data_IF_386052812318
#
_entry.id   IF_386052812318
#
_cell.length_a   1.000
_cell.length_b   1.000
_cell.length_c   1.000
_cell.angle_alpha   90.00
_cell.angle_beta   90.00
_cell.angle_gamma   90.00
#
_symmetry.space_group_name_H-M   'P 1'
#
loop_
_entity.id
_entity.type
_entity.pdbx_description
1 polymer ?
#
# COMPACT_ATOMS: atom_id res chain seq x y z
N UNK A 1 0.54 10.00 18.06
CA UNK A 1 -0.26 10.20 17.11
C UNK A 1 0.15 9.49 15.77
N UNK A 2 -0.22 9.31 14.75
CA UNK A 2 -0.25 9.04 12.91
C UNK A 2 0.37 10.43 12.97
N UNK A 3 1.06 10.73 12.07
CA UNK A 3 1.61 11.71 10.99
C UNK A 3 0.05 12.14 9.95
N UNK A 4 -0.10 13.02 10.35
CA UNK A 4 -1.28 13.62 9.05
C UNK A 4 -0.74 13.55 7.79
N UNK A 5 -1.53 13.50 6.63
CA UNK A 5 -1.41 13.75 5.19
C UNK A 5 -2.39 13.53 4.74
N UNK A 6 -2.31 14.57 3.62
CA UNK A 6 -3.30 14.55 2.45
C UNK A 6 -2.68 14.20 0.94
N UNK A 7 -2.59 13.58 0.64
CA UNK A 7 -1.85 13.19 -0.61
C UNK A 7 -2.38 12.86 -2.12
N UNK A 8 -2.74 12.95 -3.00
CA UNK A 8 -3.09 12.36 -4.37
C UNK A 8 -1.70 11.93 -4.80
N UNK A 9 -1.87 10.27 -4.63
CA UNK A 9 -1.36 9.63 -5.56
C UNK A 9 -1.00 9.84 -7.21
N UNK A 10 -0.03 10.02 -7.81
CA UNK A 10 0.33 10.63 -9.01
C UNK A 10 0.25 9.26 -9.78
N UNK A 11 -0.14 8.64 -11.00
CA UNK A 11 0.20 7.57 -11.85
C UNK A 11 1.35 6.73 -11.76
N UNK A 12 1.60 5.76 -11.75
CA UNK A 12 2.44 4.93 -11.89
C UNK A 12 2.95 5.02 -10.28
N UNK A 13 2.80 5.28 -9.36
CA UNK A 13 3.24 4.96 -8.21
C UNK A 13 2.07 4.42 -7.18
N UNK A 14 2.77 4.54 -5.92
CA UNK A 14 2.17 3.89 -5.04
C UNK A 14 2.28 4.95 -3.22
N UNK A 15 1.02 4.83 -2.55
CA UNK A 15 1.52 5.37 -1.45
C UNK A 15 1.20 4.04 -0.41
N UNK A 16 2.09 3.83 0.42
CA UNK A 16 2.68 2.78 1.09
C UNK A 16 2.38 3.25 2.48
N UNK A 17 1.89 2.05 3.35
CA UNK A 17 1.49 2.23 4.39
C UNK A 17 1.63 0.85 5.26
N UNK A 18 2.80 0.73 6.48
CA UNK A 18 2.97 -0.75 7.67
C UNK A 18 1.49 -0.48 8.48
N UNK A 19 1.21 -1.96 8.97
CA UNK A 19 -0.23 -2.45 9.54
C UNK A 19 0.35 -2.16 10.67
N UNK A 20 1.48 -2.07 11.22
CA UNK A 20 1.83 -1.20 12.80
C UNK A 20 2.04 -0.22 12.80
N UNK A 21 0.76 0.69 12.34
CA UNK A 21 0.60 1.78 12.55
C UNK A 21 1.43 3.28 12.95
N UNK A 22 1.72 2.61 14.37
CA UNK A 22 1.99 3.78 15.06
C UNK A 22 4.16 3.43 15.18
N UNK A 23 4.03 2.58 15.12
CA UNK A 23 5.29 1.98 14.41
C UNK A 23 5.86 1.53 13.04
N UNK A 24 5.53 2.50 12.02
CA UNK A 24 6.18 2.19 10.70
C UNK A 24 6.63 3.70 10.30
N UNK A 25 7.79 3.73 9.64
CA UNK A 25 8.47 5.03 8.94
C UNK A 25 8.10 4.63 7.36
N UNK A 26 6.80 4.45 7.21
CA UNK A 26 6.06 4.56 5.85
C UNK A 26 5.99 5.77 5.28
N UNK A 27 5.48 6.21 4.27
CA UNK A 27 5.24 7.35 3.12
C UNK A 27 4.75 8.18 4.02
N UNK A 28 3.97 8.41 4.81
CA UNK A 28 3.59 9.00 5.55
C UNK A 28 4.73 10.26 6.34
N UNK A 29 6.18 9.67 6.75
CA UNK A 29 7.01 9.84 7.42
C UNK A 29 8.21 10.39 6.21
N UNK A 30 8.28 9.82 5.00
CA UNK A 30 9.18 10.50 3.98
C UNK A 30 8.48 11.13 2.78
N UNK A 31 7.33 12.61 3.15
CA UNK A 31 6.87 13.09 2.52
C UNK A 31 7.79 14.38 1.56
N UNK A 32 8.52 14.73 2.20
CA UNK A 32 9.75 15.50 2.25
C UNK A 32 11.12 15.11 0.98
N UNK A 33 11.21 13.44 0.71
CA UNK A 33 11.83 13.19 -0.78
C UNK A 33 11.59 13.07 -1.63
N UNK A 34 12.28 13.09 -2.46
CA UNK A 34 11.75 13.07 -4.18
C UNK A 34 10.54 11.91 -4.20
N UNK A 35 9.41 12.67 -4.66
CA UNK A 35 8.17 11.52 -4.99
C UNK A 35 7.27 11.77 -3.85
N UNK A 36 7.98 13.11 -2.68
CA UNK A 36 6.51 13.27 -1.68
C UNK A 36 6.21 11.72 -0.93
N UNK A 37 7.15 10.88 -0.63
CA UNK A 37 6.61 9.93 -0.07
C UNK A 37 5.75 8.49 -0.77
N UNK A 38 5.83 8.63 -2.32
CA UNK A 38 5.16 7.90 -3.12
C UNK A 38 6.69 6.53 -3.22
N UNK A 39 6.06 6.12 -3.71
CA UNK A 39 7.12 4.64 -4.91
C UNK A 39 6.56 4.67 -6.37
N UNK A 40 7.28 4.57 -7.07
CA UNK A 40 7.30 4.36 -8.25
C UNK A 40 6.83 2.72 -8.49
N UNK A 41 5.59 1.89 -8.82
CA UNK A 41 5.25 0.98 -9.27
C UNK A 41 6.36 0.15 -9.85
N UNK A 42 7.04 0.60 -11.23
CA UNK A 42 8.59 -0.11 -11.69
C UNK A 42 9.52 -0.52 -9.91
N UNK A 43 9.51 -0.43 -9.14
CA UNK A 43 10.47 -0.46 -8.04
C UNK A 43 9.54 -1.19 -7.05
N UNK A 44 8.20 -1.73 -7.89
CA UNK A 44 7.70 -2.91 -6.88
C UNK A 44 8.22 -4.35 -7.61
N UNK A 45 8.94 -5.32 -6.64
CA UNK A 45 9.28 -6.57 -6.94
C UNK A 45 8.60 -7.80 -7.14
N UNK A 46 7.57 -7.61 -6.28
CA UNK A 46 6.10 -8.76 -6.19
C UNK A 46 5.33 -8.50 -5.06
N UNK A 47 4.25 -9.34 -4.80
CA UNK A 47 3.02 -9.55 -3.80
C UNK A 47 3.67 -10.12 -3.01
N UNK A 48 3.42 -9.97 -1.46
CA UNK A 48 3.37 -11.20 -0.44
C UNK A 48 2.25 -12.19 -1.17
N UNK A 49 2.69 -13.33 -0.99
CA UNK A 49 1.72 -14.73 -1.43
C UNK A 49 1.81 -15.30 -0.64
N UNK A 50 3.09 -15.77 0.30
CA UNK A 50 3.48 -16.87 1.42
C UNK A 50 3.60 -16.37 2.75
N UNK A 51 2.93 -17.02 3.96
CA UNK A 51 3.82 -17.41 4.97
C UNK A 51 4.34 -18.34 5.23
N UNK A 52 5.76 -18.58 5.15
CA UNK A 52 6.54 -19.77 5.48
C UNK A 52 6.94 -20.36 6.67
N UNK A 53 6.88 -19.20 7.44
CA UNK A 53 7.36 -19.04 8.70
C UNK A 53 6.86 -18.85 10.17
N UNK A 54 6.75 -19.44 11.22
CA UNK A 54 7.02 -20.43 11.80
C UNK A 54 6.12 -21.46 11.20
N UNK A 55 6.64 -22.85 11.06
CA UNK A 55 6.08 -24.43 10.06
C UNK A 55 4.36 -24.15 10.56
N UNK A 56 4.46 -24.23 11.95
CA UNK A 56 2.56 -24.17 12.09
C UNK A 56 1.83 -22.91 11.43
N UNK A 57 2.60 -21.53 11.26
CA UNK A 57 1.95 -21.00 10.43
C UNK A 57 2.04 -20.84 8.62
N UNK A 58 2.74 -21.95 7.77
CA UNK A 58 2.62 -21.57 6.95
C UNK A 58 1.27 -22.21 6.49
N UNK A 59 1.29 -21.08 5.16
CA UNK A 59 -0.01 -20.88 4.57
C UNK A 59 -0.20 -19.65 3.63
N UNK A 60 -0.76 -20.34 2.19
CA UNK A 60 -0.95 -18.73 1.32
C UNK A 60 -1.32 -17.78 1.50
N UNK A 61 -1.71 -16.50 1.06
CA UNK A 61 -2.68 -15.62 1.23
C UNK A 61 -3.01 -14.55 -0.19
N UNK A 62 -3.83 -14.87 -0.10
CA UNK A 62 -4.61 -14.18 -1.12
C UNK A 62 -5.26 -12.80 -0.50
N UNK A 63 -5.39 -11.52 -1.75
CA UNK A 63 -6.25 -10.35 -1.76
C UNK A 63 -7.21 -10.75 -0.91
N UNK A 64 -7.21 -9.55 0.16
CA UNK A 64 -8.30 -9.84 1.22
C UNK A 64 -9.78 -9.31 0.12
N UNK A 65 -10.85 -10.14 0.52
CA UNK A 65 -11.62 -9.61 0.35
C UNK A 65 -12.56 -7.92 0.04
N UNK A 66 -12.02 -7.51 1.00
CA UNK A 66 -12.31 -5.82 1.00
C UNK A 66 -11.85 -5.46 -0.39
N UNK A 67 -10.96 -5.57 -1.09
CA UNK A 67 -10.15 -5.03 -2.07
C UNK A 67 -10.92 -5.69 -3.36
N UNK A 68 -12.22 -6.30 -3.14
CA UNK A 68 -13.12 -6.74 -4.19
C UNK A 68 -14.33 -5.68 -4.16
N UNK A 69 -14.20 -4.65 -3.31
CA UNK A 69 -15.77 -4.02 -3.29
C UNK A 69 -15.47 -3.37 -4.80
N UNK A 70 -16.81 -2.91 -4.84
CA UNK A 70 -17.12 -2.17 -6.21
C UNK A 70 -16.32 -0.77 -6.45
N UNK A 71 -16.51 -0.06 -5.33
CA UNK A 71 -16.02 1.16 -4.85
C UNK A 71 -14.72 1.61 -5.46
N UNK A 72 -14.03 0.02 -5.40
CA UNK A 72 -12.70 0.29 -5.42
C UNK A 72 -12.35 -0.01 -7.16
N UNK A 73 -13.34 -0.77 -7.78
CA UNK A 73 -13.14 -1.91 -8.91
C UNK A 73 -13.72 -0.58 -10.37
N UNK A 74 -13.92 0.31 -9.38
CA UNK A 74 -14.71 1.62 -10.71
C UNK A 74 -13.35 2.09 -10.88
N UNK A 75 -13.11 2.46 -11.96
CA UNK A 75 -11.80 3.80 -12.63
C UNK A 75 -12.24 5.05 -11.70
N UNK A 76 -11.27 5.62 -10.91
CA UNK A 76 -11.98 6.85 -10.26
C UNK A 76 -11.51 8.36 -11.12
N UNK A 77 -11.32 8.08 -11.79
CA UNK A 77 -11.09 8.74 -13.11
C UNK A 77 -11.83 8.71 -14.58
N UNK A 78 -12.51 7.77 -14.53
CA UNK A 78 -13.86 8.11 -14.98
C UNK A 78 -14.88 8.56 -14.65
N UNK A 79 -15.71 9.32 -13.69
CA UNK A 79 -15.91 10.33 -13.21
C UNK A 79 -15.94 11.43 -13.39
N UNK A 80 -16.32 11.82 -14.99
CA UNK A 80 -16.58 13.17 -15.53
C UNK A 80 -17.86 13.14 -15.20
#
# INVERSE_FOLDING_TARGET
SAKQFDVRVPEDRLWVMGDNRSNSEDSRYHQDLRGNGTIPVQNVVGKVFAIVWPLGRFTFVDRPKTFEQEALQRDPMKRR
#
